data_IF_714092766761
#
_entry.id   IF_714092766761
#
_cell.length_a   1.000
_cell.length_b   1.000
_cell.length_c   1.000
_cell.angle_alpha   90.00
_cell.angle_beta   90.00
_cell.angle_gamma   90.00
#
_symmetry.space_group_name_H-M   'P 1'
#
loop_
_entity.id
_entity.type
_entity.pdbx_description
1 polymer ?
#
# COMPACT_ATOMS: atom_id res chain seq x y z
N UNK A 1 16.27 -2.18 -1.54
CA UNK A 1 15.25 -2.98 -0.93
C UNK A 1 15.32 -4.30 -1.14
N UNK A 2 15.26 -5.24 -0.11
CA UNK A 2 15.51 -6.32 0.07
C UNK A 2 14.20 -7.55 -0.97
N UNK A 3 15.08 -8.63 -1.53
CA UNK A 3 14.06 -9.28 -2.08
C UNK A 3 13.07 -9.20 -3.29
N UNK A 4 12.66 -7.82 -3.66
CA UNK A 4 11.35 -7.61 -4.39
C UNK A 4 11.54 -6.68 -5.36
N UNK A 5 12.56 -7.34 -6.34
CA UNK A 5 12.99 -6.76 -7.45
C UNK A 5 12.04 -6.71 -8.55
N UNK A 6 12.25 -8.48 -8.59
CA UNK A 6 10.95 -9.32 -9.85
C UNK A 6 10.24 -8.23 -9.76
N UNK A 7 9.23 -8.07 -8.27
CA UNK A 7 8.16 -7.66 -8.17
C UNK A 7 7.79 -6.30 -8.96
N UNK A 8 8.68 -5.33 -8.54
CA UNK A 8 8.97 -3.98 -8.79
C UNK A 8 8.92 -4.00 -10.05
N UNK A 9 9.97 -4.86 -11.12
CA UNK A 9 9.96 -4.70 -12.41
C UNK A 9 8.95 -5.05 -13.24
N UNK A 10 8.37 -6.43 -12.81
CA UNK A 10 7.23 -6.81 -13.59
C UNK A 10 5.73 -5.85 -13.47
N UNK A 11 5.38 -5.21 -11.82
CA UNK A 11 5.03 -4.58 -11.79
C UNK A 11 4.99 -3.24 -12.20
N UNK A 12 5.92 -2.55 -12.61
CA UNK A 12 6.65 -1.21 -13.28
C UNK A 12 5.96 -1.53 -14.94
N UNK A 13 6.46 -2.98 -15.46
CA UNK A 13 6.39 -3.24 -16.91
C UNK A 13 5.08 -3.13 -17.50
N UNK A 14 3.93 -3.85 -16.00
CA UNK A 14 2.66 -4.23 -16.38
C UNK A 14 1.79 -2.12 -16.29
N UNK A 15 2.42 -1.31 -15.56
CA UNK A 15 1.98 -0.15 -15.18
C UNK A 15 2.14 0.81 -16.96
N UNK A 16 3.62 0.65 -17.02
CA UNK A 16 3.80 1.45 -18.52
C UNK A 16 3.09 0.76 -19.60
N UNK A 17 2.17 -0.41 -19.51
CA UNK A 17 1.20 -1.31 -20.72
C UNK A 17 0.16 -0.46 -20.43
N UNK A 18 -0.05 0.45 -19.34
CA UNK A 18 -1.30 1.02 -19.03
C UNK A 18 -2.56 -0.38 -18.25
N UNK A 19 -1.98 -0.99 -17.50
CA UNK A 19 -2.47 -2.04 -16.95
C UNK A 19 -3.08 -1.78 -15.07
N UNK A 20 -4.15 -2.16 -14.94
CA UNK A 20 -4.63 -1.96 -13.60
C UNK A 20 -4.18 -3.15 -12.95
N UNK A 21 -3.57 -2.93 -11.87
CA UNK A 21 -2.79 -4.20 -11.22
C UNK A 21 -3.25 -3.72 -9.48
N UNK A 22 -4.36 -5.40 -9.06
CA UNK A 22 -4.15 -4.65 -7.90
C UNK A 22 -3.46 -6.36 -6.76
N UNK A 23 -2.29 -4.70 -6.11
CA UNK A 23 -1.14 -5.47 -5.54
C UNK A 23 -2.06 -5.79 -4.11
N UNK A 24 -1.94 -7.56 -3.49
CA UNK A 24 -2.70 -7.64 -2.57
C UNK A 24 -1.70 -8.34 -1.46
N UNK A 25 -2.20 -8.78 -0.46
CA UNK A 25 -1.24 -9.38 0.73
C UNK A 25 -1.58 -9.11 1.98
N UNK A 26 -1.47 -9.44 3.08
CA UNK A 26 -1.07 -9.02 4.60
C UNK A 26 -0.94 -7.63 4.87
N UNK A 27 -1.14 -6.78 5.87
CA UNK A 27 -0.60 -5.69 6.44
C UNK A 27 0.96 -6.20 7.14
N UNK A 28 1.76 -5.17 6.69
CA UNK A 28 3.02 -5.21 6.90
C UNK A 28 4.15 -5.89 5.94
N UNK A 29 3.51 -6.30 5.02
CA UNK A 29 4.13 -7.67 4.16
C UNK A 29 5.14 -6.61 3.03
N UNK A 30 4.72 -5.31 3.21
CA UNK A 30 5.62 -4.10 1.96
C UNK A 30 4.73 -4.04 0.91
N UNK A 31 3.89 -4.01 0.68
CA UNK A 31 2.95 -3.37 -0.30
C UNK A 31 3.38 -1.64 -0.49
N UNK A 32 3.49 -1.01 0.03
CA UNK A 32 3.86 0.49 -0.11
C UNK A 32 5.18 0.37 -0.02
N UNK A 33 6.04 -0.47 0.03
CA UNK A 33 7.53 -0.16 -0.22
C UNK A 33 7.69 -0.57 -1.66
N UNK A 34 6.93 -1.39 -1.81
CA UNK A 34 6.42 -1.62 -3.59
C UNK A 34 6.66 -0.73 -4.26
N UNK A 35 5.29 -0.12 -3.99
CA UNK A 35 4.75 1.72 -4.48
C UNK A 35 6.08 1.86 -4.79
N UNK A 36 6.60 2.68 -3.89
CA UNK A 36 7.66 3.64 -3.67
C UNK A 36 8.45 3.32 -4.56
N UNK A 37 9.00 1.72 -4.70
CA UNK A 37 10.25 1.91 -5.56
C UNK A 37 9.25 2.14 -6.86
N UNK A 38 8.36 1.35 -7.33
CA UNK A 38 7.76 1.64 -8.58
C UNK A 38 7.59 3.05 -8.94
N UNK A 39 7.31 4.03 -8.27
CA UNK A 39 7.15 5.55 -8.22
C UNK A 39 8.69 5.79 -8.84
N UNK A 40 9.51 5.84 -8.25
CA UNK A 40 10.97 6.13 -8.05
C UNK A 40 11.47 5.55 -9.84
N UNK A 41 11.14 4.44 -9.96
CA UNK A 41 11.04 3.87 -11.48
C UNK A 41 10.31 4.89 -12.38
N UNK A 42 9.42 5.14 -12.59
CA UNK A 42 8.58 5.30 -12.86
C UNK A 42 8.81 7.20 -13.80
N UNK A 43 9.29 7.56 -12.44
CA UNK A 43 9.37 8.86 -12.60
C UNK A 43 10.83 9.06 -12.90
N UNK A 44 11.92 8.38 -12.75
CA UNK A 44 12.86 8.28 -13.60
C UNK A 44 13.24 8.09 -15.26
N UNK A 45 11.87 7.48 -15.63
CA UNK A 45 11.36 7.91 -17.06
C UNK A 45 10.55 8.41 -17.79
N UNK A 46 10.71 9.81 -16.87
CA UNK A 46 10.51 10.63 -16.78
C UNK A 46 8.72 11.03 -17.08
N UNK A 47 7.70 9.59 -16.85
CA UNK A 47 6.85 9.52 -17.03
C UNK A 47 5.62 10.16 -15.41
N UNK A 48 4.21 10.52 -16.02
CA UNK A 48 3.67 11.29 -14.60
C UNK A 48 3.43 10.28 -13.71
N UNK A 49 3.70 10.82 -12.72
CA UNK A 49 3.14 9.21 -11.67
C UNK A 49 2.90 10.32 -10.25
N UNK A 50 1.08 9.61 -10.20
CA UNK A 50 0.71 10.27 -8.72
C UNK A 50 0.38 9.31 -8.04
N UNK A 51 0.47 9.48 -6.62
CA UNK A 51 0.93 8.90 -5.62
C UNK A 51 -0.24 9.32 -4.64
N UNK A 52 -0.88 8.21 -4.06
CA UNK A 52 -1.67 8.32 -2.94
C UNK A 52 -1.83 7.54 -1.86
N UNK A 53 -1.40 8.14 -0.33
CA UNK A 53 -0.56 6.95 0.61
C UNK A 53 -1.60 6.45 1.41
N UNK A 54 -3.03 6.90 1.62
CA UNK A 54 -4.13 6.61 1.90
C UNK A 54 -5.32 6.79 1.00
N UNK A 55 -5.68 6.09 0.47
CA UNK A 55 -7.05 5.78 -0.42
C UNK A 55 -7.92 5.58 0.24
N UNK A 56 -9.00 6.65 0.37
CA UNK A 56 -10.51 6.00 1.48
C UNK A 56 -11.30 6.45 0.18
N UNK A 57 -11.42 7.55 -0.91
CA UNK A 57 -12.35 7.81 -1.92
C UNK A 57 -12.03 7.77 -3.21
N UNK A 58 -12.81 8.51 -3.92
CA UNK A 58 -12.60 8.83 -5.19
C UNK A 58 -11.71 10.18 -5.39
N UNK A 59 -11.95 11.00 -4.76
CA UNK A 59 -10.95 12.48 -4.13
C UNK A 59 -10.02 12.08 -4.21
N UNK A 60 -9.60 10.84 -3.22
CA UNK A 60 -7.71 10.52 -2.93
C UNK A 60 -7.47 10.17 -4.36
N UNK A 61 -8.10 9.93 -5.40
CA UNK A 61 -7.70 8.78 -6.30
C UNK A 61 -7.85 9.95 -7.71
N UNK A 62 -8.41 11.09 -7.52
CA UNK A 62 -8.49 12.19 -8.23
C UNK A 62 -7.29 13.56 -8.13
N UNK A 63 -7.25 13.26 -6.43
CA UNK A 63 -6.00 13.88 -6.34
C UNK A 63 -4.64 13.40 -6.77
N UNK A 64 -4.55 12.40 -6.98
CA UNK A 64 -3.35 11.65 -7.14
C UNK A 64 -3.10 11.84 -8.20
N UNK A 65 -4.26 11.68 -9.22
CA UNK A 65 -4.06 12.13 -11.06
C UNK A 65 -3.54 13.39 -10.90
N UNK A 66 -4.20 14.92 -10.48
CA UNK A 66 -4.07 16.23 -10.39
C UNK A 66 -2.29 16.25 -10.27
N UNK A 67 -1.97 15.40 -9.23
CA UNK A 67 -0.20 15.40 -9.24
C UNK A 67 0.35 15.06 -10.08
N UNK A 68 -0.35 13.87 -10.78
CA UNK A 68 0.69 13.56 -12.04
C UNK A 68 0.60 15.16 -13.02
N UNK A 69 -0.51 15.40 -13.13
CA UNK A 69 -0.81 16.46 -14.01
C UNK A 69 -1.08 17.92 -13.66
N UNK A 70 -0.20 18.49 -13.29
CA UNK A 70 -0.70 19.95 -12.10
C UNK A 70 -0.68 20.75 -13.23
N UNK A 71 -1.04 20.74 -14.42
CA UNK A 71 -1.12 21.89 -15.76
C UNK A 71 -2.67 21.67 -16.01
N UNK A 72 -3.14 20.81 -14.98
CA UNK A 72 -4.68 20.75 -15.11
C UNK A 72 -5.25 21.40 -13.86
N UNK A 73 -6.22 22.45 -14.05
CA UNK A 73 -6.68 23.20 -13.01
C UNK A 73 -7.77 22.75 -12.87
N UNK A 74 -8.07 22.49 -11.42
CA UNK A 74 -9.16 22.01 -10.64
C UNK A 74 -10.25 22.63 -10.14
N UNK A 75 -9.99 23.89 -10.20
CA UNK A 75 -10.55 24.99 -9.75
C UNK A 75 -11.67 25.58 -10.88
N UNK A 76 -13.25 25.61 -10.08
CA UNK A 76 -14.55 26.28 -11.03
C UNK A 76 -15.00 24.79 -11.68
N UNK A 77 -14.06 23.59 -11.71
CA UNK A 77 -14.87 22.34 -12.89
C UNK A 77 -16.04 22.19 -11.73
N UNK A 78 -16.79 21.06 -12.94
CA UNK A 78 -17.26 20.24 -11.97
C UNK A 78 -16.34 18.84 -12.44
N UNK A 79 -17.17 17.53 -11.48
CA UNK A 79 -16.01 16.36 -11.52
C UNK A 79 -16.71 15.63 -12.74
N UNK A 80 -16.93 16.18 -13.57
CA UNK A 80 -17.36 15.45 -14.70
C UNK A 80 -16.61 15.90 -15.80
N UNK A 81 -16.43 17.49 -15.52
CA UNK A 81 -15.79 18.19 -16.55
C UNK A 81 -13.83 17.67 -16.03
N UNK A 82 -13.83 17.99 -14.87
CA UNK A 82 -12.53 17.49 -14.35
C UNK A 82 -11.52 15.97 -15.20
N UNK A 83 -13.20 15.11 -14.71
CA UNK A 83 -12.44 14.00 -14.93
C UNK A 83 -12.32 13.93 -16.27
N UNK A 84 -13.08 14.72 -17.33
CA UNK A 84 -12.64 14.80 -18.70
C UNK A 84 -11.25 15.15 -19.21
N UNK A 85 -11.15 16.42 -18.46
CA UNK A 85 -9.82 17.01 -18.55
C UNK A 85 -8.77 16.12 -18.16
N UNK A 86 -8.52 15.75 -17.08
CA UNK A 86 -7.43 14.12 -16.84
C UNK A 86 -7.38 13.05 -17.59
N UNK A 87 -8.73 12.91 -17.97
CA UNK A 87 -8.88 11.64 -19.23
C UNK A 87 -8.11 12.17 -20.41
N UNK A 88 -8.37 13.62 -20.66
CA UNK A 88 -7.29 13.98 -22.51
C UNK A 88 -5.80 14.09 -21.98
N UNK A 89 -5.42 15.05 -20.64
CA UNK A 89 -4.37 14.62 -20.44
C UNK A 89 -4.02 13.39 -20.21
N UNK A 90 -4.14 12.27 -19.54
CA UNK A 90 -3.53 10.55 -19.98
C UNK A 90 -3.38 9.98 -21.32
N UNK A 91 -4.29 10.73 -21.97
CA UNK A 91 -4.55 10.08 -23.59
C UNK A 91 -3.43 10.95 -24.74
N UNK A 92 -2.72 12.12 -23.97
CA UNK A 92 -1.60 13.19 -24.71
C UNK A 92 -0.66 11.99 -24.19
N UNK A 93 -0.21 12.47 -22.79
CA UNK A 93 1.24 11.67 -22.11
C UNK A 93 0.65 10.40 -21.16
N UNK A 94 0.63 9.19 -21.73
CA UNK A 94 0.15 8.20 -20.61
C UNK A 94 0.98 7.95 -19.04
N UNK A 95 0.22 8.08 -18.00
CA UNK A 95 1.20 8.14 -17.06
C UNK A 95 0.75 7.06 -15.82
N UNK A 96 0.94 7.08 -14.63
CA UNK A 96 0.99 5.81 -13.83
C UNK A 96 0.07 6.18 -12.38
N UNK A 97 -0.90 5.67 -11.62
CA UNK A 97 -1.06 6.28 -10.75
C UNK A 97 -1.31 4.78 -9.59
N UNK A 98 -0.51 5.28 -8.47
CA UNK A 98 -0.11 4.44 -7.48
C UNK A 98 -1.02 5.06 -6.37
N UNK A 99 -2.15 3.82 -5.74
CA UNK A 99 -3.24 4.36 -4.58
C UNK A 99 -2.77 3.32 -3.80
N UNK A 100 -2.10 3.24 -2.38
CA UNK A 100 -2.24 2.88 -1.23
C UNK A 100 -3.31 2.75 -0.15
N UNK A 101 -3.34 1.69 0.43
CA UNK A 101 -4.42 1.61 1.63
C UNK A 101 -5.67 1.45 1.14
N UNK A 102 -6.19 0.82 0.11
CA UNK A 102 -7.46 0.64 -0.81
C UNK A 102 -8.33 0.33 0.30
N UNK A 103 -9.37 0.75 0.69
CA UNK A 103 -10.24 0.21 1.55
C UNK A 103 -11.42 -0.48 1.08
N UNK A 104 -11.90 0.35 0.32
CA UNK A 104 -12.99 0.52 -0.41
C UNK A 104 -13.12 0.34 -1.93
N UNK A 105 -13.02 -0.72 -2.65
CA UNK A 105 -13.01 -0.29 -4.54
C UNK A 105 -14.77 -0.77 -4.89
N UNK A 106 -15.82 -0.02 -4.63
CA UNK A 106 -17.05 -0.26 -4.83
C UNK A 106 -17.17 0.42 -6.20
N UNK A 107 -18.79 0.14 -7.08
CA UNK A 107 -18.90 0.50 -8.05
C UNK A 107 -18.68 1.91 -8.54
N UNK A 108 -18.77 2.70 -7.59
CA UNK A 108 -18.12 3.71 -7.95
C UNK A 108 -16.87 4.17 -8.59
N UNK A 109 -16.22 3.54 -8.00
CA UNK A 109 -14.69 3.10 -8.13
C UNK A 109 -13.88 2.27 -9.07
N UNK A 110 -14.65 1.75 -9.81
CA UNK A 110 -15.00 0.93 -10.72
C UNK A 110 -15.30 1.48 -12.13
N UNK A 111 -16.83 1.74 -11.72
CA UNK A 111 -16.92 3.37 -12.95
C UNK A 111 -16.30 4.54 -13.39
N UNK A 112 -15.15 4.96 -12.09
CA UNK A 112 -14.55 6.17 -12.80
C UNK A 112 -13.42 5.11 -13.33
N UNK A 113 -12.43 4.07 -12.77
CA UNK A 113 -11.34 3.41 -13.94
C UNK A 113 -11.55 2.82 -14.85
N UNK A 114 -13.46 3.04 -15.45
CA UNK A 114 -13.56 2.41 -16.42
C UNK A 114 -13.71 4.07 -17.41
N UNK A 115 -13.83 4.94 -17.02
CA UNK A 115 -13.41 6.36 -17.61
C UNK A 115 -12.41 6.68 -18.29
N UNK A 116 -11.32 5.73 -17.93
CA UNK A 116 -9.97 5.92 -18.50
C UNK A 116 -9.75 4.91 -19.25
N UNK A 117 -10.84 3.86 -19.51
CA UNK A 117 -10.31 3.02 -20.48
C UNK A 117 -10.05 3.38 -21.92
N UNK A 118 -9.16 2.95 -22.77
CA UNK A 118 -8.69 3.09 -24.06
C UNK A 118 -7.36 4.30 -23.66
N UNK A 119 -7.36 4.83 -22.78
CA UNK A 119 -6.00 5.78 -22.36
C UNK A 119 -5.10 4.30 -21.71
N UNK A 120 -4.23 5.01 -22.14
CA UNK A 120 -2.55 3.78 -21.25
C UNK A 120 -2.89 4.32 -19.65
N UNK A 121 -3.37 4.80 -18.92
CA UNK A 121 -3.35 4.83 -17.75
C UNK A 121 -2.95 3.99 -17.13
N UNK A 122 -2.08 2.99 -16.49
CA UNK A 122 -1.36 2.64 -15.56
C UNK A 122 -1.76 2.68 -13.73
N UNK A 123 -2.38 1.69 -13.24
CA UNK A 123 -3.12 1.70 -11.99
C UNK A 123 -3.05 0.54 -10.98
N UNK A 124 -1.91 0.86 -10.09
CA UNK A 124 -1.47 -0.13 -8.94
C UNK A 124 -2.62 0.36 -7.63
N UNK A 125 -3.06 -0.37 -7.40
CA UNK A 125 -4.16 -0.65 -6.28
C UNK A 125 -3.64 -1.64 -5.05
N UNK A 126 -3.28 -0.73 -4.05
CA UNK A 126 -2.24 -1.93 -3.02
C UNK A 126 -3.45 -2.24 -2.25
N UNK A 127 -4.03 -3.44 -1.99
CA UNK A 127 -4.87 -3.41 -0.66
C UNK A 127 -4.36 -4.21 0.47
N UNK A 128 -4.84 -4.63 1.77
CA UNK A 128 -4.72 -5.35 3.06
C UNK A 128 -5.78 -6.38 3.04
N UNK A 129 -5.57 -7.51 2.07
CA UNK A 129 -6.17 -8.86 2.06
C UNK A 129 -5.63 -10.14 1.51
N UNK A 130 -5.72 -10.87 1.96
CA UNK A 130 -5.32 -12.11 1.70
C UNK A 130 -5.68 -12.55 0.60
N UNK A 131 -6.98 -12.36 0.40
CA UNK A 131 -7.99 -13.26 -0.65
C UNK A 131 -8.80 -12.22 -0.90
N UNK A 132 -8.30 -11.26 -2.92
CA UNK A 132 -9.64 -10.44 -3.15
C UNK A 132 -11.27 -10.87 -3.39
N UNK A 133 -11.13 -12.20 -3.65
CA UNK A 133 -12.26 -12.80 -4.37
C UNK A 133 -13.01 -12.67 -2.59
N UNK A 134 -12.19 -13.09 -1.77
CA UNK A 134 -13.25 -13.39 -0.38
C UNK A 134 -13.89 -11.90 0.00
N UNK A 135 -13.80 -10.87 -0.41
CA UNK A 135 -13.74 -9.57 0.09
C UNK A 135 -14.82 -8.80 -0.71
N UNK A 136 -16.44 -8.70 -0.34
CA UNK A 136 -17.15 -7.82 -1.19
C UNK A 136 -16.64 -6.81 -1.77
N UNK A 137 -15.84 -5.92 -1.33
CA UNK A 137 -15.10 -4.39 -1.42
C UNK A 137 -14.53 -4.83 -3.03
N UNK A 138 -14.41 -5.83 -3.52
CA UNK A 138 -13.36 -5.78 -4.75
C UNK A 138 -14.17 -7.11 -5.84
N UNK A 139 -15.06 -7.57 -5.43
CA UNK A 139 -15.53 -8.14 -6.19
C UNK A 139 -16.15 -7.68 -7.55
N UNK A 140 -16.76 -6.52 -6.97
CA UNK A 140 -17.28 -5.69 -8.57
C UNK A 140 -15.87 -5.24 -9.77
N UNK A 141 -14.83 -5.14 -8.87
CA UNK A 141 -13.41 -5.17 -9.55
C UNK A 141 -12.76 -6.22 -10.47
N UNK A 142 -13.35 -7.81 -10.23
CA UNK A 142 -12.68 -8.72 -10.35
C UNK A 142 -12.39 -8.94 -11.81
N UNK A 143 -13.16 -8.65 -12.82
CA UNK A 143 -12.81 -8.44 -14.24
C UNK A 143 -11.97 -7.52 -14.57
N UNK A 144 -11.60 -6.24 -14.30
CA UNK A 144 -11.22 -5.29 -14.26
C UNK A 144 -9.16 -4.96 -14.14
N UNK A 145 -8.93 -5.62 -12.79
CA UNK A 145 -7.62 -5.77 -13.05
C UNK A 145 -6.58 -6.92 -12.74
N UNK A 146 -5.33 -7.05 -12.85
CA UNK A 146 -4.58 -8.14 -12.45
C UNK A 146 -4.45 -8.31 -10.67
N UNK A 147 -4.38 -9.38 -11.08
CA UNK A 147 -3.96 -9.92 -9.32
C UNK A 147 -2.67 -9.75 -9.18
N UNK A 148 -1.63 -9.70 -8.04
CA UNK A 148 -0.32 -9.38 -7.72
C UNK A 148 -0.59 -9.69 -6.53
N UNK A 149 -0.03 -11.10 -6.42
CA UNK A 149 -0.08 -10.97 -4.65
C UNK A 149 1.68 -10.87 -4.03
N UNK A 150 1.59 -10.43 -2.94
CA UNK A 150 2.95 -10.16 -2.63
C UNK A 150 3.45 -11.16 -1.99
N UNK A 151 4.45 -11.98 -2.07
CA UNK A 151 4.51 -13.11 -1.15
C UNK A 151 5.72 -13.04 0.21
N UNK A 152 5.63 -14.24 1.23
CA UNK A 152 6.27 -13.33 2.60
C UNK A 152 7.62 -13.45 2.23
N UNK A 153 8.43 -12.62 2.58
CA UNK A 153 10.10 -12.38 2.59
C UNK A 153 10.51 -14.08 3.35
N UNK A 154 11.53 -13.98 2.37
CA UNK A 154 12.57 -15.28 3.56
C UNK A 154 13.46 -14.91 4.39
N UNK A 155 13.19 -15.64 5.53
CA UNK A 155 14.26 -15.24 6.64
C UNK A 155 15.58 -14.21 6.91
N UNK A 156 16.28 -14.75 5.62
CA UNK A 156 17.62 -14.36 5.12
C UNK A 156 17.26 -12.27 5.15
N UNK A 157 16.56 -11.93 4.18
CA UNK A 157 15.92 -10.55 4.10
C UNK A 157 15.62 -9.93 5.51
N UNK A 158 14.62 -11.03 5.77
CA UNK A 158 14.19 -10.22 7.46
C UNK A 158 15.14 -9.94 8.39
N UNK A 159 16.46 -11.07 8.27
CA UNK A 159 17.44 -10.56 9.36
C UNK A 159 18.80 -9.23 9.02
N UNK A 160 18.74 -8.87 7.23
CA UNK A 160 19.06 -7.70 7.03
C UNK A 160 17.97 -6.58 7.59
N UNK A 161 16.66 -6.68 7.20
CA UNK A 161 15.50 -5.69 7.92
C UNK A 161 15.84 -5.26 9.50
N UNK A 162 16.06 -6.79 10.15
CA UNK A 162 16.58 -6.74 11.60
C UNK A 162 17.44 -5.61 12.04
N UNK A 163 18.57 -5.70 10.98
CA UNK A 163 20.14 -5.43 11.39
C UNK A 163 19.62 -4.33 11.32
N UNK A 164 19.40 -3.47 10.20
CA UNK A 164 19.13 -2.37 9.58
C UNK A 164 18.37 -1.82 10.66
N UNK A 165 17.46 -2.28 11.05
CA UNK A 165 16.43 -1.28 11.93
C UNK A 165 16.72 -1.62 13.11
N UNK A 166 17.48 -2.20 13.65
CA UNK A 166 18.45 -2.07 14.98
C UNK A 166 19.86 -1.26 15.21
N UNK A 167 20.25 -0.70 14.17
CA UNK A 167 21.35 -0.23 14.02
C UNK A 167 21.00 1.49 13.91
N UNK A 168 19.87 2.22 13.93
CA UNK A 168 19.41 3.23 14.39
C UNK A 168 18.55 3.28 15.89
N UNK A 169 18.55 2.25 16.98
CA UNK A 169 17.73 2.04 17.67
C UNK A 169 18.46 2.14 18.78
N UNK A 170 18.48 2.75 20.09
CA UNK A 170 19.23 1.87 21.19
C UNK A 170 17.94 1.14 22.21
N UNK A 171 18.36 -0.09 22.17
CA UNK A 171 17.81 -1.38 22.37
C UNK A 171 18.74 -1.75 24.49
N UNK A 172 18.03 -2.22 25.71
CA UNK A 172 18.41 -1.68 26.53
C UNK A 172 19.61 -3.21 26.85
N UNK A 173 19.29 -4.15 25.57
CA UNK A 173 20.44 -5.58 25.77
C UNK A 173 20.52 -6.02 24.95
N UNK A 174 21.79 -6.08 24.36
CA UNK A 174 21.67 -7.05 23.05
C UNK A 174 21.44 -8.31 22.62
N UNK A 175 20.62 -8.04 21.46
CA UNK A 175 20.06 -9.16 21.12
C UNK A 175 20.89 -10.64 20.91
N UNK A 176 20.09 -11.71 21.48
CA UNK A 176 21.33 -13.05 21.45
C UNK A 176 20.57 -13.62 20.04
N UNK A 177 21.88 -14.76 19.32
CA UNK A 177 20.62 -15.52 17.65
C UNK A 177 19.90 -15.96 18.10
N UNK A 178 19.19 -16.41 19.72
CA UNK A 178 18.16 -17.02 19.64
C UNK A 178 16.50 -15.95 19.28
N UNK A 179 17.17 -14.91 20.50
CA UNK A 179 15.78 -13.84 20.09
C UNK A 179 15.63 -13.40 18.68
N UNK A 180 17.13 -12.93 17.88
CA UNK A 180 16.42 -12.56 16.43
C UNK A 180 15.86 -13.73 16.33
N UNK A 181 16.15 -15.12 16.02
CA UNK A 181 15.88 -16.19 15.09
C UNK A 181 14.17 -16.06 15.71
N UNK A 182 13.58 -16.35 17.02
CA UNK A 182 12.35 -16.07 17.42
C UNK A 182 11.56 -14.77 16.40
N UNK A 183 12.41 -13.32 16.69
CA UNK A 183 11.60 -12.05 15.83
C UNK A 183 11.32 -12.87 14.60
N UNK A 184 12.49 -13.20 13.60
CA UNK A 184 12.11 -13.54 12.45
C UNK A 184 11.06 -14.56 12.13
N UNK A 185 10.96 -15.77 12.74
CA UNK A 185 9.83 -16.36 13.02
C UNK A 185 8.48 -15.93 13.47
N UNK A 186 8.72 -15.12 14.16
CA UNK A 186 7.49 -14.37 14.63
C UNK A 186 6.80 -13.49 13.39
N UNK A 187 7.56 -12.60 12.33
CA UNK A 187 7.44 -11.78 11.74
C UNK A 187 6.77 -12.24 10.36
N UNK A 188 6.71 -13.87 9.82
CA UNK A 188 6.11 -14.77 9.24
C UNK A 188 6.16 -14.21 7.82
N UNK A 189 7.09 -14.13 7.48
CA UNK A 189 7.64 -13.50 6.05
C UNK A 189 7.40 -11.76 6.03
N UNK A 190 6.85 -11.06 6.73
CA UNK A 190 6.50 -9.65 7.21
C UNK A 190 7.31 -8.99 7.75
N UNK A 191 7.77 -7.79 6.32
CA UNK A 191 8.91 -6.61 6.92
C UNK A 191 8.38 -5.87 7.84
N UNK A 192 7.12 -5.19 7.49
CA UNK A 192 6.94 -3.82 8.63
C UNK A 192 6.40 -4.69 10.06
N UNK A 193 6.42 -6.19 10.28
CA UNK A 193 6.40 -6.19 11.42
C UNK A 193 7.95 -6.49 11.95
N UNK A 194 8.85 -7.04 11.34
CA UNK A 194 10.16 -6.52 11.97
C UNK A 194 10.84 -5.52 12.30
N UNK A 195 10.18 -4.48 11.40
CA UNK A 195 10.31 -2.62 12.13
C UNK A 195 9.69 -2.39 13.14
N UNK A 196 8.43 -2.98 13.33
CA UNK A 196 7.48 -2.29 14.27
C UNK A 196 7.92 -3.22 15.71
N UNK A 197 8.49 -4.65 15.50
CA UNK A 197 8.90 -5.28 16.82
C UNK A 197 10.39 -4.49 17.13
N UNK A 198 10.96 -4.01 16.25
CA UNK A 198 12.43 -3.32 16.87
C UNK A 198 12.06 -2.00 17.16
N UNK A 199 11.11 -1.65 17.36
CA UNK A 199 10.30 -0.23 17.61
C UNK A 199 10.12 -0.68 19.24
N UNK A 200 9.38 -1.53 19.36
CA UNK A 200 8.86 -2.01 20.76
C UNK A 200 10.07 -2.54 21.57
N UNK A 201 11.45 -3.00 20.99
CA UNK A 201 12.43 -3.33 22.15
C UNK A 201 13.12 -2.08 22.33
N UNK A 202 12.66 -1.11 22.18
CA UNK A 202 13.75 -0.22 23.09
C UNK A 202 13.08 0.09 24.30
N UNK A 203 11.95 -0.53 24.42
CA UNK A 203 11.09 -0.32 26.02
C UNK A 203 11.85 -1.62 26.86
N UNK A 204 12.66 -1.17 28.05
CA UNK A 204 12.61 -2.26 28.89
C UNK A 204 11.71 -3.29 29.41
N UNK A 205 10.44 -2.90 29.42
CA UNK A 205 9.20 -3.70 29.52
C UNK A 205 9.32 -4.54 28.89
N UNK A 206 10.00 -5.16 27.75
CA UNK A 206 10.20 -6.17 26.93
C UNK A 206 10.86 -7.17 27.67
N UNK A 207 11.98 -6.78 27.80
CA UNK A 207 13.00 -7.54 28.24
C UNK A 207 13.23 -8.66 30.13
N UNK A 208 14.00 -9.32 30.21
CA UNK A 208 14.06 -10.14 31.52
C UNK A 208 15.39 -10.80 31.21
N UNK A 209 15.33 -11.07 32.13
CA UNK A 209 17.32 -11.57 32.47
C UNK A 209 18.34 -11.54 31.33
N UNK A 210 18.05 -10.06 30.25
CA UNK A 210 19.01 -10.13 29.20
C UNK A 210 18.34 -10.73 27.86
N UNK A 211 17.12 -11.14 28.00
CA UNK A 211 16.31 -11.84 26.63
C UNK A 211 14.95 -10.87 26.46
N UNK A 212 14.69 -11.12 25.43
CA UNK A 212 13.35 -10.38 24.82
C UNK A 212 12.55 -10.90 25.28
N UNK A 213 11.22 -10.24 25.01
CA UNK A 213 10.09 -11.16 25.40
C UNK A 213 9.22 -11.26 23.82
N UNK A 214 9.49 -11.98 23.14
CA UNK A 214 9.46 -11.82 21.65
C UNK A 214 8.17 -12.01 21.39
N UNK A 215 7.16 -12.80 22.25
CA UNK A 215 5.69 -13.10 22.30
C UNK A 215 5.12 -11.75 22.11
N UNK A 216 5.26 -11.55 24.06
CA UNK A 216 5.03 -10.20 24.17
C UNK A 216 4.97 -8.71 22.94
N UNK A 217 6.22 -8.68 22.80
CA UNK A 217 6.51 -7.92 21.48
C UNK A 217 5.16 -7.89 20.10
N UNK A 218 5.07 -9.17 19.91
CA UNK A 218 4.73 -9.49 18.86
C UNK A 218 2.75 -9.60 19.04
N UNK A 219 2.76 -9.74 20.14
CA UNK A 219 0.78 -8.90 20.50
C UNK A 219 0.84 -7.89 20.61
N UNK A 220 1.71 -7.00 20.71
CA UNK A 220 1.08 -5.46 20.50
C UNK A 220 1.56 -4.91 19.18
N UNK A 221 2.48 -5.61 18.78
CA UNK A 221 2.77 -5.03 17.08
C UNK A 221 0.80 -5.52 16.43
N UNK A 222 0.61 -6.93 16.74
CA UNK A 222 -0.72 -7.54 16.44
C UNK A 222 -1.77 -6.59 16.85
N UNK A 223 -2.01 -5.96 17.88
CA UNK A 223 -3.23 -4.60 18.40
C UNK A 223 -2.41 -3.82 17.54
N UNK A 224 -1.21 -3.14 17.83
CA UNK A 224 -1.19 -2.14 17.16
C UNK A 224 -1.66 -1.54 15.61
N UNK A 225 -1.18 -3.00 14.88
CA UNK A 225 -1.97 -3.06 13.74
C UNK A 225 -2.86 -3.45 13.48
N UNK A 226 -3.76 -3.90 14.55
CA UNK A 226 -5.58 -3.76 14.18
C UNK A 226 -6.13 -2.37 15.03
N UNK A 227 -5.65 -1.69 15.37
CA UNK A 227 -5.77 0.00 16.22
C UNK A 227 -5.67 0.88 14.84
N UNK A 228 -4.54 0.85 13.93
CA UNK A 228 -4.52 1.68 12.91
C UNK A 228 -5.72 0.71 11.93
N UNK A 229 -5.97 -0.44 11.68
CA UNK A 229 -6.96 -1.05 10.83
C UNK A 229 -8.68 -0.29 11.30
N UNK A 230 -8.64 -0.41 12.48
CA UNK A 230 -9.81 0.26 12.63
C UNK A 230 -10.37 1.68 12.78
N UNK A 231 -9.16 2.21 13.14
CA UNK A 231 -9.15 3.67 12.72
C UNK A 231 -9.64 4.05 11.40
N UNK A 232 -9.01 3.75 10.25
CA UNK A 232 -9.08 3.48 9.05
C UNK A 232 -10.36 3.32 8.68
N UNK A 233 -11.13 2.26 9.64
CA UNK A 233 -12.46 1.83 9.09
C UNK A 233 -13.61 2.91 9.28
N UNK A 234 -13.47 3.90 10.94
CA UNK A 234 -14.48 4.23 11.65
C UNK A 234 -14.77 5.60 11.01
N UNK A 235 -13.94 5.82 9.59
CA UNK A 235 -14.57 6.86 8.38
C UNK A 235 -15.22 6.36 7.66
N UNK A 236 -16.49 5.91 7.19
CA UNK A 236 -17.81 6.02 6.60
C UNK A 236 -17.98 7.12 6.59
N UNK A 237 -17.87 7.35 5.49
CA UNK A 237 -19.28 9.05 5.40
C UNK A 237 -20.36 8.38 5.63
N UNK A 238 -21.37 8.83 6.10
CA UNK A 238 -22.66 8.38 6.02
C UNK A 238 -23.13 8.73 4.78
N UNK A 239 -23.52 7.64 4.77
CA UNK A 239 -24.01 7.85 3.01
C UNK A 239 -25.69 9.00 3.31
N UNK A 240 -25.86 10.21 2.95
CA UNK A 240 -27.07 11.16 3.09
C UNK A 240 -28.09 10.51 2.69
N UNK A 241 -28.80 10.05 3.38
CA UNK A 241 -29.95 9.51 3.67
C UNK A 241 -30.56 10.97 2.31
N UNK A 242 -30.74 10.48 1.44
CA UNK A 242 -31.73 11.52 0.40
C UNK A 242 -33.30 11.17 1.34
N UNK A 243 -33.67 12.23 1.77
CA UNK A 243 -35.24 12.75 2.43
C UNK A 243 -35.57 12.60 0.76
N UNK A 244 -36.35 11.78 0.57
CA UNK A 244 -37.62 12.12 -0.50
C UNK A 244 -38.56 12.91 0.21
N UNK A 245 -38.63 13.59 -0.63
CA UNK A 245 -39.97 15.19 -0.87
C UNK A 245 -39.84 15.20 -1.97
#
# INVERSE_FOLDING_TARGET
MYGRKDIVDELTALMLRGRVVLLYGPMGIGKTSILEAVRRTVEKENRPCGFSPQTRSLSDFTAALLRAYPDIDAEGRTPRQLRGALRMAVERNPGVVLLDHLRNAGTQFKGYLASFRGTRLGAVIAADVDVPRDHARFRAMHFTYWEMKVPPLSGQYLRHILADSLAEKSIPYPLTDADRSTLIKAAQGRPGWIIRMADFLQCADYWSDGHAHVESVRAEVMVANNKEYLAGAEYQPKAKVRSQF
#
